data_IF_283137464139
#
_entry.id   IF_283137464139
#
_cell.length_a   1.000
_cell.length_b   1.000
_cell.length_c   1.000
_cell.angle_alpha   90.00
_cell.angle_beta   90.00
_cell.angle_gamma   90.00
#
_symmetry.space_group_name_H-M   'P 1'
#
loop_
_entity.id
_entity.type
_entity.pdbx_description
1 polymer ?
#
# COMPACT_ATOMS: atom_id res chain seq x y z
N UNK A 1 -47.31 -41.47 48.13
CA UNK A 1 -46.76 -42.27 47.37
C UNK A 1 -45.37 -41.58 46.72
N UNK A 2 -44.72 -42.12 46.65
CA UNK A 2 -43.15 -41.89 45.74
C UNK A 2 -43.17 -40.52 45.04
N UNK A 3 -41.66 -39.87 44.84
CA UNK A 3 -40.81 -39.98 44.20
C UNK A 3 -39.34 -39.26 44.70
N UNK A 4 -38.41 -40.10 45.12
CA UNK A 4 -36.81 -39.49 44.86
C UNK A 4 -36.60 -38.38 43.52
N UNK A 5 -35.97 -37.23 43.29
CA UNK A 5 -34.93 -37.51 42.52
C UNK A 5 -34.14 -36.70 43.82
N UNK A 6 -32.51 -37.11 43.52
CA UNK A 6 -31.23 -37.09 44.14
C UNK A 6 -30.75 -35.91 43.33
N UNK A 7 -28.83 -35.77 43.57
CA UNK A 7 -28.20 -35.15 42.74
C UNK A 7 -28.23 -34.01 42.05
N UNK A 8 -27.16 -33.27 41.69
CA UNK A 8 -25.34 -32.87 41.98
C UNK A 8 -24.79 -31.71 42.25
N UNK A 9 -24.39 -31.66 43.74
CA UNK A 9 -23.18 -29.96 43.71
C UNK A 9 -22.57 -30.26 42.88
N UNK A 10 -22.38 -29.30 41.47
CA UNK A 10 -21.00 -28.89 41.11
C UNK A 10 -20.11 -27.79 41.06
N UNK A 11 -19.17 -28.34 41.74
CA UNK A 11 -18.31 -27.55 42.05
C UNK A 11 -17.50 -26.47 40.71
N UNK A 12 -17.94 -25.37 41.32
CA UNK A 12 -17.05 -24.33 39.70
C UNK A 12 -15.42 -24.23 40.23
N UNK A 13 -15.33 -25.01 39.18
CA UNK A 13 -13.59 -24.79 38.87
C UNK A 13 -13.23 -23.95 38.53
N UNK A 14 -12.12 -22.87 39.50
CA UNK A 14 -12.04 -21.72 38.90
C UNK A 14 -11.03 -22.57 37.55
N UNK A 15 -11.46 -21.98 36.25
CA UNK A 15 -10.77 -22.11 35.07
C UNK A 15 -9.89 -20.74 35.13
N UNK A 16 -8.28 -20.92 35.73
CA UNK A 16 -7.24 -20.15 35.43
C UNK A 16 -6.99 -20.17 33.98
N UNK A 17 -7.27 -18.62 33.72
CA UNK A 17 -7.07 -18.15 32.18
C UNK A 17 -5.32 -18.55 32.08
N UNK A 18 -5.14 -19.45 31.66
CA UNK A 18 -3.65 -19.34 31.41
C UNK A 18 -3.87 -18.40 29.98
N UNK A 19 -3.16 -17.09 30.19
CA UNK A 19 -2.58 -16.00 29.68
C UNK A 19 -1.32 -16.99 29.33
N UNK A 20 -1.40 -17.31 28.42
CA UNK A 20 -0.63 -17.43 26.64
C UNK A 20 -0.28 -16.10 26.38
N UNK A 21 0.93 -15.43 26.60
CA UNK A 21 1.27 -13.95 26.35
C UNK A 21 1.51 -14.27 25.07
N UNK A 22 -0.07 -13.99 24.07
CA UNK A 22 0.61 -13.50 23.21
C UNK A 22 1.74 -12.29 22.53
N UNK A 23 3.06 -12.56 22.67
CA UNK A 23 4.23 -11.66 22.69
C UNK A 23 3.87 -10.35 22.13
N UNK A 24 3.63 -9.26 23.24
CA UNK A 24 3.16 -8.21 22.94
C UNK A 24 4.25 -7.83 21.23
N UNK A 25 3.29 -7.26 20.12
CA UNK A 25 4.02 -6.94 19.02
C UNK A 25 4.39 -5.54 18.98
N UNK A 26 5.19 -5.13 20.10
CA UNK A 26 5.89 -4.01 21.19
C UNK A 26 7.25 -3.86 21.28
N UNK A 27 7.51 -2.95 20.78
CA UNK A 27 8.71 -2.47 21.48
C UNK A 27 8.88 -0.89 22.20
N UNK A 28 9.87 -1.34 23.30
CA UNK A 28 9.55 -0.09 24.36
C UNK A 28 11.30 0.72 23.95
N UNK A 29 10.90 2.20 24.04
CA UNK A 29 11.77 2.90 24.07
C UNK A 29 12.46 2.97 25.23
N UNK A 30 13.88 2.66 25.42
CA UNK A 30 14.52 2.12 25.97
C UNK A 30 14.60 3.50 27.67
N UNK A 31 14.80 4.18 26.97
CA UNK A 31 14.89 6.21 27.73
C UNK A 31 13.37 6.16 28.35
N UNK A 32 12.61 6.04 27.67
CA UNK A 32 11.20 6.60 27.98
C UNK A 32 9.69 5.53 28.60
N UNK A 33 10.70 4.19 28.19
CA UNK A 33 9.88 2.91 28.37
C UNK A 33 8.53 3.38 27.41
N UNK A 34 8.02 4.33 26.87
CA UNK A 34 6.83 4.39 26.14
C UNK A 34 6.67 3.40 24.44
N UNK A 35 6.41 2.86 24.30
CA UNK A 35 5.97 1.30 23.96
C UNK A 35 4.90 2.13 22.17
N UNK A 36 5.63 1.04 21.20
CA UNK A 36 5.31 1.36 19.84
C UNK A 36 5.06 0.25 19.18
N UNK A 37 4.27 -0.40 18.07
CA UNK A 37 3.57 -1.51 17.66
C UNK A 37 4.94 -2.04 16.53
N UNK A 38 5.07 -3.16 16.68
CA UNK A 38 5.90 -3.60 15.87
C UNK A 38 5.89 -5.00 15.53
N UNK A 39 5.42 -5.47 14.08
CA UNK A 39 5.56 -6.80 13.31
C UNK A 39 6.64 -7.64 13.11
N UNK A 40 7.94 -6.93 13.49
CA UNK A 40 9.06 -7.53 12.99
C UNK A 40 9.80 -8.20 14.18
N UNK A 41 10.73 -9.20 13.98
CA UNK A 41 11.32 -9.90 14.94
C UNK A 41 12.46 -8.53 15.54
N UNK A 42 12.16 -9.50 16.95
CA UNK A 42 12.67 -7.85 17.83
C UNK A 42 14.41 -8.18 18.03
N UNK A 43 14.68 -9.10 17.42
CA UNK A 43 16.08 -9.63 17.51
C UNK A 43 16.96 -8.31 16.80
N UNK A 44 18.19 -7.38 17.71
CA UNK A 44 18.62 -6.60 17.08
C UNK A 44 17.81 -5.29 16.95
N UNK A 45 16.88 -5.17 16.84
CA UNK A 45 15.87 -4.14 17.04
C UNK A 45 16.53 -2.71 18.03
N UNK A 46 15.96 -1.58 17.99
CA UNK A 46 15.69 -0.77 19.14
C UNK A 46 15.07 0.54 17.89
N UNK A 47 14.51 1.43 19.25
CA UNK A 47 13.99 2.32 18.87
C UNK A 47 14.47 3.78 19.81
N UNK A 48 14.47 5.04 18.96
CA UNK A 48 14.19 5.96 19.92
C UNK A 48 12.71 6.42 19.64
N UNK A 49 12.26 7.49 20.63
CA UNK A 49 10.88 7.94 20.66
C UNK A 49 11.02 9.26 21.18
N UNK A 50 10.59 10.47 20.55
CA UNK A 50 10.17 11.55 20.73
C UNK A 50 9.35 12.19 20.69
N UNK A 51 8.13 12.04 21.62
CA UNK A 51 6.48 12.96 21.63
C UNK A 51 5.96 12.59 22.75
N UNK A 52 4.75 12.46 22.25
CA UNK A 52 3.73 11.48 23.29
C UNK A 52 3.23 10.59 23.81
N UNK A 53 3.59 10.20 24.87
CA UNK A 53 3.27 9.20 25.50
C UNK A 53 1.71 9.13 26.44
N UNK A 54 1.14 8.44 25.78
CA UNK A 54 -0.27 8.03 26.84
C UNK A 54 -0.23 6.63 27.04
N UNK A 55 -1.05 6.15 28.32
CA UNK A 55 -0.65 4.88 29.03
C UNK A 55 0.02 3.65 28.53
N UNK A 56 1.24 4.33 28.42
CA UNK A 56 2.54 3.83 28.56
C UNK A 56 2.73 3.25 26.41
N UNK A 57 2.04 4.12 25.86
CA UNK A 57 1.64 4.02 24.23
C UNK A 57 2.33 5.13 23.67
N UNK A 58 3.27 5.80 22.47
CA UNK A 58 2.86 6.13 21.53
C UNK A 58 1.70 6.62 21.16
N UNK A 59 1.30 8.11 21.49
CA UNK A 59 -0.25 8.52 21.48
C UNK A 59 -0.12 10.52 21.19
N UNK A 60 -0.13 11.03 19.92
CA UNK A 60 -0.24 12.11 19.52
C UNK A 60 1.19 12.32 18.44
N UNK A 61 1.52 13.72 18.25
CA UNK A 61 2.32 13.65 16.89
C UNK A 61 4.01 13.87 17.86
N UNK A 62 4.86 13.04 17.00
CA UNK A 62 6.35 12.49 17.53
C UNK A 62 6.77 12.14 16.55
N UNK A 63 8.70 11.75 16.92
CA UNK A 63 9.44 11.40 15.62
C UNK A 63 9.69 10.13 16.23
N UNK A 64 9.77 9.22 15.45
CA UNK A 64 9.94 7.57 15.53
C UNK A 64 11.78 7.39 14.65
N UNK A 65 12.56 7.25 15.68
CA UNK A 65 14.14 6.38 15.01
C UNK A 65 14.29 5.12 15.14
N UNK A 66 14.11 3.91 14.22
CA UNK A 66 14.04 2.75 13.91
C UNK A 66 16.04 2.70 14.02
N UNK A 67 16.37 1.46 14.75
CA UNK A 67 17.98 1.04 14.99
C UNK A 67 17.81 -0.42 14.62
N UNK A 68 18.58 -0.79 13.82
CA UNK A 68 19.11 -2.28 13.40
C UNK A 68 20.64 -2.35 13.55
N UNK A 69 21.02 -2.89 14.91
CA UNK A 69 22.08 -3.20 15.37
C UNK A 69 22.62 -1.86 15.54
N UNK A 70 22.13 -1.09 16.47
CA UNK A 70 23.21 0.46 16.79
C UNK A 70 22.86 1.17 15.51
N UNK A 71 23.07 0.73 13.99
CA UNK A 71 22.32 2.01 13.07
C UNK A 71 20.93 2.84 12.63
N UNK A 72 20.81 3.25 12.12
CA UNK A 72 19.81 4.32 11.65
C UNK A 72 19.01 3.22 10.46
N UNK A 73 18.19 2.67 10.41
CA UNK A 73 17.40 2.38 9.45
C UNK A 73 15.86 2.87 8.55
N UNK A 74 15.40 4.16 9.81
CA UNK A 74 13.85 4.27 9.26
C UNK A 74 13.73 5.54 10.68
N UNK A 75 13.18 6.33 10.00
CA UNK A 75 12.77 7.67 10.83
C UNK A 75 11.00 8.05 10.15
N UNK A 76 10.28 8.33 11.31
CA UNK A 76 8.60 8.72 11.00
C UNK A 76 8.53 9.67 11.45
N UNK A 77 8.35 10.89 11.23
CA UNK A 77 7.64 12.21 11.87
C UNK A 77 6.01 12.35 11.94
N UNK A 78 5.51 12.27 12.52
CA UNK A 78 3.56 12.08 12.34
C UNK A 78 3.06 11.86 13.77
N UNK A 79 1.67 11.49 13.27
CA UNK A 79 0.77 11.23 14.48
C UNK A 79 0.66 9.68 14.74
N UNK A 80 0.68 9.41 16.31
CA UNK A 80 0.58 8.26 16.57
C UNK A 80 -0.52 8.42 17.10
N UNK A 81 -1.43 7.11 17.21
CA UNK A 81 -2.52 6.09 18.02
C UNK A 81 -2.75 4.77 18.82
N UNK A 82 -2.42 5.05 19.56
CA UNK A 82 -1.88 3.77 20.29
C UNK A 82 -0.66 2.82 19.93
N UNK A 83 0.65 3.41 19.82
CA UNK A 83 1.50 2.88 19.50
C UNK A 83 1.61 2.31 17.65
N UNK A 84 0.55 2.90 17.07
CA UNK A 84 0.37 3.01 15.41
C UNK A 84 0.88 4.16 14.71
N UNK A 85 1.56 4.31 13.81
CA UNK A 85 1.46 5.63 12.44
C UNK A 85 0.27 5.73 12.17
N UNK A 86 -0.08 7.46 12.08
CA UNK A 86 -1.73 7.58 11.70
C UNK A 86 -1.64 9.13 10.99
N UNK A 87 -2.74 9.11 10.28
CA UNK A 87 -2.64 10.47 9.55
C UNK A 87 -1.83 10.84 8.77
N UNK A 88 -1.39 12.21 8.59
CA UNK A 88 -0.42 12.80 7.77
C UNK A 88 1.23 12.81 8.84
N UNK A 89 2.05 11.85 7.40
CA UNK A 89 3.49 11.59 8.13
C UNK A 89 4.35 11.69 7.21
N UNK A 90 5.68 11.85 7.55
CA UNK A 90 7.11 11.45 6.51
C UNK A 90 7.53 10.23 6.92
N UNK A 91 8.06 9.40 6.27
CA UNK A 91 8.66 7.83 6.88
C UNK A 91 9.80 8.21 5.91
N UNK A 92 10.56 8.37 6.47
CA UNK A 92 12.18 7.87 5.63
C UNK A 92 12.79 6.70 5.93
N UNK A 93 13.48 5.75 5.19
CA UNK A 93 14.53 4.94 4.95
C UNK A 93 15.70 5.06 4.63
N UNK A 94 17.21 4.07 5.66
CA UNK A 94 18.55 4.39 5.73
C UNK A 94 18.74 4.25 3.78
N UNK A 95 18.05 3.95 2.81
CA UNK A 95 18.50 3.23 1.56
C UNK A 95 18.18 4.98 0.89
N UNK A 96 17.59 6.09 1.74
CA UNK A 96 17.36 7.49 1.30
C UNK A 96 16.01 7.64 -0.01
N UNK A 97 15.42 6.89 0.38
CA UNK A 97 13.96 6.75 -0.26
C UNK A 97 12.73 7.09 0.85
N UNK A 98 11.96 7.65 0.77
CA UNK A 98 10.74 8.26 1.40
C UNK A 98 9.60 8.51 0.74
N UNK A 99 8.25 8.28 2.06
CA UNK A 99 7.12 8.69 1.67
C UNK A 99 6.80 9.88 2.45
N UNK A 100 5.89 10.60 1.95
CA UNK A 100 5.20 11.66 2.74
C UNK A 100 4.09 11.40 1.97
N UNK A 101 2.97 11.24 3.34
CA UNK A 101 1.19 10.45 3.13
C UNK A 101 0.29 10.25 4.07
N UNK A 102 -0.90 9.97 3.89
CA UNK A 102 -1.44 9.03 4.86
C UNK A 102 -1.43 7.96 5.23
N UNK A 103 -1.16 7.68 6.67
CA UNK A 103 -1.18 6.62 7.10
C UNK A 103 -2.97 6.04 8.19
N UNK A 104 -2.72 4.56 7.90
CA UNK A 104 -3.80 4.71 8.86
C UNK A 104 -3.39 2.91 9.39
N UNK A 105 -2.91 3.12 10.91
CA UNK A 105 -2.35 1.85 11.20
C UNK A 105 -1.36 0.96 10.94
N UNK A 106 -0.38 1.85 10.72
CA UNK A 106 1.32 1.58 10.30
C UNK A 106 1.55 1.50 8.41
N UNK A 107 0.07 1.86 7.61
CA UNK A 107 0.20 1.03 6.43
C UNK A 107 -0.28 2.70 6.05
N UNK A 108 0.76 2.61 4.98
CA UNK A 108 0.32 4.46 4.13
C UNK A 108 -1.17 3.64 3.16
N UNK A 109 -1.53 4.63 3.48
CA UNK A 109 -3.46 4.44 3.01
C UNK A 109 -4.13 6.33 3.00
N UNK A 110 -5.02 6.09 1.66
CA UNK A 110 -5.17 7.68 1.26
C UNK A 110 -4.40 8.16 0.38
N UNK A 111 -4.07 9.57 0.44
CA UNK A 111 -3.12 10.49 -0.61
C UNK A 111 -1.51 10.06 -0.09
N UNK A 112 -0.79 10.08 -0.84
CA UNK A 112 0.85 10.29 -0.42
C UNK A 112 1.47 10.14 -1.92
N UNK A 113 2.67 10.26 -1.67
CA UNK A 113 4.22 10.08 -2.25
C UNK A 113 5.51 9.35 -1.70
N UNK A 114 5.55 9.12 -2.91
CA UNK A 114 6.88 7.74 -2.48
C UNK A 114 7.93 8.50 -3.25
N UNK A 115 9.20 8.76 -2.98
CA UNK A 115 10.49 8.68 -3.64
C UNK A 115 11.60 7.38 -2.94
N UNK A 116 11.40 7.02 -4.53
CA UNK A 116 12.54 5.68 -4.25
C UNK A 116 14.14 6.44 -4.39
N UNK A 117 15.07 5.47 -3.93
CA UNK A 117 16.43 5.74 -3.40
C UNK A 117 17.16 6.34 -5.17
N UNK A 118 16.78 5.48 -6.06
CA UNK A 118 17.01 5.95 -6.91
C UNK A 118 16.15 7.28 -8.07
N UNK A 119 15.70 7.88 -7.51
CA UNK A 119 14.86 9.25 -8.11
C UNK A 119 13.50 9.09 -8.58
N UNK A 120 12.78 7.60 -8.44
CA UNK A 120 11.82 7.49 -9.22
C UNK A 120 11.02 7.71 -7.99
N UNK A 121 9.75 8.50 -8.42
CA UNK A 121 8.73 9.11 -7.54
C UNK A 121 7.53 8.45 -8.44
N UNK A 122 6.48 8.33 -7.33
CA UNK A 122 5.01 8.17 -7.26
C UNK A 122 4.44 9.33 -6.56
N UNK A 123 3.39 9.69 -7.02
CA UNK A 123 2.28 10.27 -6.26
C UNK A 123 1.15 10.23 -6.71
N UNK A 124 0.28 9.43 -6.04
CA UNK A 124 -1.11 8.69 -5.71
C UNK A 124 -1.95 8.27 -4.97
N UNK A 125 -2.86 7.34 -5.03
CA UNK A 125 -3.48 6.60 -3.88
C UNK A 125 -3.19 5.76 -3.73
N UNK A 126 -3.29 5.38 -2.15
CA UNK A 126 -2.53 3.95 -1.74
C UNK A 126 -3.22 3.19 -0.76
N UNK A 127 -3.56 1.44 -0.61
CA UNK A 127 -4.23 1.19 0.30
C UNK A 127 -3.18 0.00 1.01
N UNK A 128 -3.22 0.15 1.59
CA UNK A 128 -2.73 -0.89 2.72
C UNK A 128 -1.13 -1.09 2.35
N UNK A 129 -0.41 -0.23 2.19
CA UNK A 129 0.92 0.10 1.78
C UNK A 129 1.07 0.10 0.08
N UNK A 130 -0.02 -0.04 -0.68
CA UNK A 130 0.32 -0.81 -2.08
C UNK A 130 -0.22 0.65 -2.60
N UNK A 131 0.43 0.45 -4.08
CA UNK A 131 -0.31 1.95 -4.94
C UNK A 131 -1.41 1.32 -5.35
N UNK A 132 -2.90 1.81 -5.29
CA UNK A 132 -3.86 1.49 -5.35
C UNK A 132 -5.12 2.24 -5.67
N UNK A 133 -5.81 2.84 -6.94
CA UNK A 133 -6.38 4.06 -7.26
C UNK A 133 -5.58 4.95 -8.35
N UNK A 134 -5.64 5.71 -8.75
CA UNK A 134 -5.07 6.92 -9.17
C UNK A 134 -3.66 7.52 -8.32
N UNK A 135 -2.81 7.62 -9.51
CA UNK A 135 -1.38 7.81 -9.67
C UNK A 135 -0.64 8.29 -10.48
N UNK A 136 0.53 8.74 -10.69
CA UNK A 136 1.44 9.16 -11.55
C UNK A 136 2.75 8.60 -10.68
N UNK A 137 3.21 8.17 -11.85
CA UNK A 137 4.70 7.57 -11.57
C UNK A 137 5.49 8.46 -12.79
N UNK A 138 7.11 8.72 -12.25
CA UNK A 138 7.73 9.31 -13.05
C UNK A 138 9.10 8.72 -12.71
N UNK A 139 9.77 8.38 -13.57
CA UNK A 139 10.77 7.66 -13.46
C UNK A 139 12.29 8.54 -13.86
N UNK A 140 13.31 8.46 -13.90
CA UNK A 140 14.50 9.40 -13.39
C UNK A 140 14.90 9.56 -14.94
N UNK A 141 14.32 8.70 -15.77
CA UNK A 141 15.01 9.85 -17.28
C UNK A 141 13.98 10.81 -17.81
N UNK A 142 12.76 10.95 -17.08
CA UNK A 142 11.89 11.92 -17.30
C UNK A 142 10.61 11.39 -17.98
N UNK A 143 10.43 10.27 -18.61
CA UNK A 143 9.69 9.29 -18.38
C UNK A 143 8.40 9.06 -17.24
N UNK A 144 7.11 8.89 -17.70
CA UNK A 144 5.96 9.27 -16.70
C UNK A 144 4.60 8.54 -16.93
N UNK A 145 4.17 7.57 -16.23
CA UNK A 145 2.44 6.80 -16.58
C UNK A 145 2.11 7.86 -15.66
N UNK A 146 0.37 8.07 -16.00
CA UNK A 146 -0.53 8.60 -15.32
C UNK A 146 -1.70 7.98 -15.39
N UNK A 147 -2.65 7.37 -14.49
CA UNK A 147 -3.53 6.13 -14.75
C UNK A 147 -4.09 5.56 -13.55
N UNK A 148 -4.70 4.58 -13.26
CA UNK A 148 -5.18 3.49 -12.62
C UNK A 148 -3.88 2.94 -12.17
N UNK A 149 -3.44 2.38 -10.49
CA UNK A 149 -2.92 0.84 -10.15
C UNK A 149 -3.68 0.09 -9.52
N UNK A 150 -3.47 -0.72 -9.14
CA UNK A 150 -3.78 -1.87 -8.82
C UNK A 150 -2.64 -2.90 -7.99
N UNK A 151 -2.41 -3.11 -6.66
CA UNK A 151 -1.71 -4.03 -6.07
C UNK A 151 -0.27 -3.27 -6.18
N UNK A 152 0.15 -2.30 -6.43
CA UNK A 152 1.47 -1.90 -7.15
C UNK A 152 1.76 -2.04 -8.77
N UNK A 153 0.61 -2.06 -9.70
CA UNK A 153 1.10 -2.63 -11.01
C UNK A 153 -0.14 -1.10 -11.75
N UNK A 154 0.23 -1.02 -12.73
CA UNK A 154 -0.80 -0.30 -13.55
C UNK A 154 -1.99 -0.98 -14.06
N UNK A 155 -2.91 -0.53 -14.15
CA UNK A 155 -4.30 -0.55 -14.22
C UNK A 155 -5.06 -0.20 -14.83
N UNK A 156 -6.37 -0.62 -15.49
CA UNK A 156 -7.22 0.13 -15.87
C UNK A 156 -6.68 1.21 -17.05
N UNK A 157 -7.64 2.32 -17.28
CA UNK A 157 -7.14 3.36 -18.33
C UNK A 157 -6.09 4.31 -18.15
N UNK A 158 -4.89 4.52 -19.26
CA UNK A 158 -4.07 5.22 -18.41
C UNK A 158 -2.95 5.69 -19.59
N UNK A 159 -2.10 7.01 -19.77
CA UNK A 159 -1.19 7.09 -20.44
C UNK A 159 0.43 7.03 -19.90
N UNK A 160 1.05 6.29 -20.92
CA UNK A 160 2.45 6.08 -20.91
C UNK A 160 3.16 7.24 -21.86
N UNK A 161 3.90 8.00 -21.50
CA UNK A 161 4.73 8.75 -21.73
C UNK A 161 5.88 9.07 -22.08
N UNK A 162 6.97 7.80 -22.72
CA UNK A 162 8.22 7.61 -22.65
C UNK A 162 8.89 8.89 -23.50
N UNK A 163 10.45 9.29 -22.94
CA UNK A 163 11.00 10.10 -23.56
C UNK A 163 11.84 9.74 -24.80
N UNK A 164 12.60 10.40 -25.28
CA UNK A 164 13.15 9.84 -26.95
C UNK A 164 14.02 9.75 -26.33
N UNK A 165 14.57 8.25 -27.24
CA UNK A 165 15.50 7.06 -27.17
C UNK A 165 15.13 6.20 -26.44
N UNK A 166 14.14 6.37 -25.80
CA UNK A 166 13.63 5.32 -24.02
C UNK A 166 13.52 3.87 -25.05
N UNK A 167 14.31 3.14 -24.62
CA UNK A 167 14.51 1.39 -25.48
C UNK A 167 13.28 0.96 -25.31
N UNK A 168 11.99 1.29 -24.22
CA UNK A 168 10.99 0.75 -23.84
C UNK A 168 9.99 0.81 -25.13
N UNK A 169 10.33 1.85 -26.13
CA UNK A 169 9.41 2.47 -27.36
C UNK A 169 9.06 1.16 -28.27
N UNK A 170 9.97 0.63 -28.26
CA UNK A 170 9.79 -0.36 -29.46
C UNK A 170 8.98 -1.62 -28.68
N UNK A 171 8.37 -1.73 -27.49
CA UNK A 171 7.63 -2.57 -27.51
C UNK A 171 5.90 -2.16 -27.41
N UNK A 172 6.27 -0.84 -27.93
CA UNK A 172 4.60 0.29 -27.65
C UNK A 172 4.61 0.59 -29.38
N UNK A 173 5.53 0.14 -30.20
CA UNK A 173 5.61 0.59 -31.69
C UNK A 173 4.43 0.75 -32.39
N UNK A 174 3.51 0.14 -32.11
CA UNK A 174 2.39 0.18 -33.50
C UNK A 174 0.93 1.23 -32.33
N UNK A 175 1.11 1.31 -30.64
CA UNK A 175 0.30 1.57 -29.62
C UNK A 175 0.25 2.80 -29.54
N UNK A 176 1.57 3.70 -29.90
CA UNK A 176 1.84 4.74 -29.10
C UNK A 176 1.55 5.78 -30.65
N UNK A 177 2.25 7.34 -30.40
CA UNK A 177 2.65 8.39 -31.53
C UNK A 177 3.70 9.81 -30.36
N UNK A 178 4.01 10.25 -31.50
CA UNK A 178 4.91 11.31 -31.21
C UNK A 178 3.95 12.82 -31.16
N UNK A 179 4.50 13.17 -29.66
CA UNK A 179 3.55 14.46 -29.17
C UNK A 179 5.11 15.44 -28.33
N UNK A 180 5.70 15.93 -29.22
CA UNK A 180 7.21 17.07 -28.23
C UNK A 180 8.15 15.88 -28.95
N UNK A 181 8.73 15.98 -27.64
CA UNK A 181 9.73 15.07 -27.29
C UNK A 181 9.38 13.66 -26.10
N UNK A 182 8.08 13.60 -26.73
CA UNK A 182 7.35 11.88 -25.61
C UNK A 182 7.04 11.24 -27.04
N UNK A 183 6.87 9.62 -26.67
CA UNK A 183 6.34 9.29 -27.25
C UNK A 183 5.15 8.38 -26.49
N UNK A 184 3.89 8.75 -26.68
CA UNK A 184 2.86 8.76 -26.09
C UNK A 184 2.01 7.45 -26.27
N UNK A 185 1.28 6.35 -25.34
CA UNK A 185 1.04 5.27 -25.31
C UNK A 185 -0.03 5.74 -24.58
N UNK A 186 -1.78 5.44 -25.33
CA UNK A 186 -3.12 5.65 -24.33
C UNK A 186 -3.44 4.33 -24.41
N UNK A 187 -4.29 3.60 -23.04
CA UNK A 187 -4.68 2.62 -23.58
C UNK A 187 -4.97 2.11 -22.26
N UNK A 188 -5.88 0.98 -22.24
CA UNK A 188 -6.11 -0.16 -20.84
C UNK A 188 -4.69 -0.50 -20.42
N UNK A 189 -4.26 -0.82 -19.35
CA UNK A 189 -2.82 -1.37 -18.49
C UNK A 189 -3.87 -2.98 -17.74
N UNK A 190 -3.21 -4.19 -17.42
CA UNK A 190 -3.22 -4.73 -16.72
C UNK A 190 -2.06 -5.64 -16.18
N UNK A 191 -1.49 -5.58 -15.04
CA UNK A 191 -0.68 -5.61 -14.26
C UNK A 191 0.65 -5.31 -15.29
N UNK A 192 0.98 -4.37 -15.47
CA UNK A 192 2.12 -3.35 -16.36
C UNK A 192 1.68 -3.00 -18.00
N UNK A 193 0.62 -4.75 -18.17
CA UNK A 193 0.62 -4.65 -19.57
C UNK A 193 -0.32 -4.14 -20.46
N UNK A 194 0.00 -3.42 -21.50
CA UNK A 194 -0.81 -2.76 -22.34
C UNK A 194 -1.52 -3.75 -23.19
N UNK A 195 -2.91 -3.48 -22.74
CA UNK A 195 -3.95 -4.85 -22.74
C UNK A 195 -4.93 -4.26 -24.67
N UNK A 196 -5.30 -2.86 -24.08
CA UNK A 196 -5.72 -2.38 -25.28
C UNK A 196 -5.06 -0.94 -25.93
N UNK A 197 -4.65 -0.82 -26.77
CA UNK A 197 -3.86 0.69 -27.64
C UNK A 197 -5.71 1.64 -27.68
N UNK A 198 -5.75 2.73 -27.61
CA UNK A 198 -6.91 3.74 -27.40
C UNK A 198 -6.97 5.01 -27.29
N UNK A 199 -7.71 6.02 -28.02
CA UNK A 199 -7.22 7.41 -27.74
C UNK A 199 -8.05 7.93 -26.25
N UNK A 200 -8.92 6.76 -25.64
CA UNK A 200 -10.36 7.31 -24.61
C UNK A 200 -10.41 6.26 -24.20
N UNK A 201 -11.08 6.31 -22.46
CA UNK A 201 -11.36 5.01 -22.07
C UNK A 201 -13.05 4.49 -22.70
N UNK A 202 -13.37 5.70 -23.41
CA UNK A 202 -14.61 5.31 -23.96
C UNK A 202 -14.58 4.41 -25.36
N UNK A 203 -13.48 5.22 -26.40
CA UNK A 203 -12.77 4.15 -27.24
C UNK A 203 -12.57 2.67 -27.11
N UNK A 204 -11.69 2.35 -25.87
CA UNK A 204 -11.22 1.17 -25.35
C UNK A 204 -12.57 0.17 -25.28
N UNK A 205 -13.31 0.84 -24.34
CA UNK A 205 -14.91 0.10 -23.67
C UNK A 205 -15.42 -0.46 -25.62
N UNK A 206 -15.27 0.59 -25.98
CA UNK A 206 -16.17 -0.12 -27.60
C UNK A 206 -15.04 -1.24 -28.01
N UNK A 207 -13.71 -1.04 -28.49
CA UNK A 207 -13.03 -1.93 -29.28
C UNK A 207 -13.02 -3.37 -28.17
N UNK A 208 -12.76 -3.38 -26.79
CA UNK A 208 -13.22 -4.51 -25.79
C UNK A 208 -14.41 -5.28 -25.82
N UNK A 209 -15.48 -4.31 -26.31
CA UNK A 209 -17.02 -5.14 -26.06
C UNK A 209 -17.03 -5.81 -27.65
N UNK A 210 -16.65 -4.63 -28.75
CA UNK A 210 -15.98 -5.47 -29.97
C UNK A 210 -15.60 -7.22 -30.26
N UNK A 211 -14.87 -7.25 -29.54
CA UNK A 211 -14.19 -8.47 -29.51
C UNK A 211 -14.98 -9.37 -28.81
N UNK A 212 -15.26 -9.06 -27.64
CA UNK A 212 -16.28 -9.96 -26.92
C UNK A 212 -17.47 -10.68 -27.83
N UNK A 213 -17.93 -9.63 -28.58
CA UNK A 213 -19.06 -9.96 -29.03
C UNK A 213 -19.14 -10.63 -30.56
N UNK A 214 -17.44 -10.92 -31.30
CA UNK A 214 -17.22 -11.57 -32.24
C UNK A 214 -16.57 -12.69 -31.97
N UNK A 215 -15.55 -13.11 -30.35
CA UNK A 215 -15.54 -13.95 -29.91
C UNK A 215 -17.06 -14.81 -29.10
N UNK A 216 -17.86 -14.03 -29.03
CA UNK A 216 -18.72 -14.52 -28.30
C UNK A 216 -20.56 -14.71 -29.38
N UNK A 217 -19.67 -15.18 -30.61
CA UNK A 217 -21.37 -15.46 -31.07
C UNK A 217 -21.22 -17.21 -30.61
N UNK A 218 -21.83 -17.43 -30.28
CA UNK A 218 -23.15 -18.30 -29.55
C UNK A 218 -24.12 -17.72 -28.56
N UNK A 219 -25.71 -17.76 -28.94
CA UNK A 219 -26.68 -17.52 -28.04
C UNK A 219 -26.71 -16.70 -27.59
N UNK A 220 -28.05 -16.25 -28.65
CA UNK A 220 -29.30 -16.15 -28.18
C UNK A 220 -30.10 -15.58 -29.24
N UNK A 221 -31.33 -16.44 -30.53
CA UNK A 221 -32.10 -15.89 -30.61
C UNK A 221 -33.33 -15.47 -29.91
N UNK A 222 -33.23 -14.17 -29.71
CA UNK A 222 -34.53 -13.94 -29.29
C UNK A 222 -35.68 -13.97 -30.27
N UNK A 223 -36.27 -15.48 -29.56
CA UNK A 223 -37.67 -15.36 -30.15
C UNK A 223 -38.67 -14.35 -29.40
N UNK A 224 -39.53 -13.76 -29.86
CA UNK A 224 -40.68 -12.29 -29.90
C UNK A 224 -40.98 -12.55 -28.14
#
# INVERSE_FOLDING_TARGET
MKMNHLIFLSTLMLMSASFLSYADNEISDKETGCKIWNSKSLVGYTISWAGQCKNGKADGTGSLQWFYNKRPEGRYDGDYVLGKMQGHGTYAMDDGSRYIGEFQNNLRSGRGAYLWADGTRYEGDYQNNMMDGKGTIYWVDGSYYVGEFQQDKKFGFGKLSLVLNNPYIKEFADSGKWIGNYYIVEGVFADDDLIASCPSEVACIKQLTQVMQVNGRINAKVKN
#
